data_IF_777753803589
#
_entry.id   IF_777753803589
#
_cell.length_a   1.000
_cell.length_b   1.000
_cell.length_c   1.000
_cell.angle_alpha   90.00
_cell.angle_beta   90.00
_cell.angle_gamma   90.00
#
_symmetry.space_group_name_H-M   'P 1'
#
loop_
_entity.id
_entity.type
_entity.pdbx_description
1 polymer ?
#
# COMPACT_ATOMS: atom_id res chain seq x y z
N UNK A 1 10.87 -9.82 7.92
CA UNK A 1 9.25 -9.74 8.04
C UNK A 1 8.88 -10.42 6.99
N UNK A 2 7.66 -10.98 7.05
CA UNK A 2 7.36 -11.43 5.84
C UNK A 2 5.92 -11.53 6.54
N UNK A 3 5.01 -11.71 4.77
CA UNK A 3 3.18 -11.94 4.98
C UNK A 3 3.30 -13.10 4.44
N UNK A 4 1.95 -13.31 4.78
CA UNK A 4 1.07 -14.30 3.40
C UNK A 4 -0.63 -13.58 3.47
N UNK A 5 -1.57 -14.10 2.07
CA UNK A 5 -2.23 -13.11 1.72
C UNK A 5 -3.31 -14.48 1.55
N UNK A 6 -4.67 -15.17 2.67
CA UNK A 6 -5.00 -15.80 1.69
C UNK A 6 -6.17 -15.57 0.97
N UNK A 7 -6.65 -15.79 -0.42
CA UNK A 7 -7.72 -15.66 -0.75
C UNK A 7 -7.63 -14.33 -1.97
N UNK A 8 -8.56 -13.88 -3.11
CA UNK A 8 -7.68 -13.31 -4.07
C UNK A 8 -7.84 -12.00 -3.48
N UNK A 9 -6.75 -11.39 -4.39
CA UNK A 9 -6.27 -9.83 -4.21
C UNK A 9 -7.22 -8.99 -5.32
N UNK A 10 -7.62 -7.60 -4.97
CA UNK A 10 -8.04 -6.76 -5.83
C UNK A 10 -7.02 -6.35 -6.87
N UNK A 11 -7.22 -6.21 -7.82
CA UNK A 11 -6.42 -5.58 -8.96
C UNK A 11 -5.54 -3.97 -8.48
N UNK A 12 -4.32 -3.69 -9.08
CA UNK A 12 -3.85 -2.80 -8.35
C UNK A 12 -4.44 -1.16 -8.53
N UNK A 13 -4.62 -0.29 -7.79
CA UNK A 13 -4.58 1.04 -7.93
C UNK A 13 -3.55 1.69 -7.96
N UNK A 14 -2.89 2.46 -8.45
CA UNK A 14 -1.79 3.43 -8.69
C UNK A 14 -1.93 5.10 -8.08
N UNK A 15 -1.63 5.21 -6.79
CA UNK A 15 -2.24 6.36 -5.91
C UNK A 15 -1.19 7.32 -6.27
N UNK A 16 -1.65 9.03 -6.89
CA UNK A 16 -0.88 9.60 -7.13
C UNK A 16 -0.72 10.83 -6.10
N UNK A 17 -1.69 10.47 -4.75
CA UNK A 17 -1.60 12.13 -4.09
C UNK A 17 -0.15 12.27 -3.33
N UNK A 18 -0.21 13.40 -2.66
CA UNK A 18 0.98 14.13 -1.97
C UNK A 18 1.55 13.25 -1.29
N UNK A 19 0.98 12.52 -0.24
CA UNK A 19 1.45 11.96 0.71
C UNK A 19 2.04 10.07 0.16
N UNK A 20 1.27 10.11 -1.04
CA UNK A 20 2.13 8.64 -1.66
C UNK A 20 3.27 9.07 -2.44
N UNK A 21 3.04 10.14 -2.83
CA UNK A 21 4.29 10.70 -3.62
C UNK A 21 5.65 10.57 -2.61
N UNK A 22 5.57 11.14 -1.34
CA UNK A 22 6.46 11.74 -0.90
C UNK A 22 6.64 10.53 0.26
N UNK A 23 5.93 9.69 0.57
CA UNK A 23 6.01 8.28 1.28
C UNK A 23 6.90 7.62 0.25
N UNK A 24 6.61 6.80 -0.91
CA UNK A 24 7.21 6.10 -1.67
C UNK A 24 8.43 6.86 -2.44
N UNK A 25 8.50 7.96 -2.71
CA UNK A 25 9.29 8.73 -3.52
C UNK A 25 8.77 8.07 -5.14
N UNK A 26 7.97 7.93 -5.32
CA UNK A 26 7.13 7.64 -6.61
C UNK A 26 5.53 7.30 -5.93
N UNK A 27 4.73 7.10 -7.64
CA UNK A 27 3.26 6.95 -6.89
C UNK A 27 3.28 5.57 -6.33
N UNK A 28 2.53 5.35 -5.33
CA UNK A 28 2.21 4.21 -4.98
C UNK A 28 1.25 2.89 -5.56
N UNK A 29 1.70 2.25 -5.81
CA UNK A 29 0.65 0.75 -6.39
C UNK A 29 0.30 0.10 -5.08
N UNK A 30 -0.97 0.08 -5.36
CA UNK A 30 -1.52 -0.83 -3.88
C UNK A 30 -2.65 -1.98 -4.48
N UNK A 31 -2.48 -2.59 -3.83
CA UNK A 31 -3.79 -3.99 -4.01
C UNK A 31 -4.40 -3.77 -2.60
N UNK A 32 -5.08 -4.58 -2.21
CA UNK A 32 -5.77 -4.68 -1.24
C UNK A 32 -6.73 -6.29 -0.98
N UNK A 33 -6.51 -6.71 0.02
CA UNK A 33 -7.29 -7.79 0.74
C UNK A 33 -8.09 -7.14 2.04
N UNK A 34 -8.87 -8.60 2.44
CA UNK A 34 -9.75 -9.11 3.88
C UNK A 34 -8.51 -8.65 4.92
N UNK A 35 -9.20 -8.07 5.77
CA UNK A 35 -8.02 -7.40 7.39
C UNK A 35 -7.78 -9.25 7.87
N UNK A 36 -8.71 -10.15 7.78
CA UNK A 36 -8.60 -11.60 8.17
C UNK A 36 -7.88 -12.28 7.59
N UNK A 37 -7.28 -12.19 6.04
CA UNK A 37 -6.92 -12.64 5.13
C UNK A 37 -5.52 -12.48 5.41
N UNK A 38 -4.29 -11.90 5.76
CA UNK A 38 -3.54 -11.27 6.16
C UNK A 38 -2.74 -11.75 7.51
N UNK A 39 -1.91 -12.41 6.99
CA UNK A 39 -0.65 -13.12 8.12
C UNK A 39 0.85 -13.03 8.36
N UNK A 40 0.88 -12.28 9.34
CA UNK A 40 2.28 -11.67 9.67
C UNK A 40 2.75 -12.49 10.39
N UNK A 41 4.33 -12.61 10.19
CA UNK A 41 5.44 -13.39 10.46
C UNK A 41 6.50 -11.75 10.78
N UNK A 42 7.26 -12.11 12.23
CA UNK A 42 8.07 -10.98 12.31
C UNK A 42 7.56 -9.43 12.75
N UNK A 43 6.20 -9.50 13.04
CA UNK A 43 5.59 -8.26 13.15
C UNK A 43 6.28 -7.75 14.13
N UNK A 44 7.07 -7.96 15.16
CA UNK A 44 8.01 -6.74 16.14
C UNK A 44 8.63 -5.82 15.29
N UNK A 45 9.10 -6.36 14.01
CA UNK A 45 9.58 -5.39 13.10
C UNK A 45 9.34 -4.43 12.46
N UNK A 46 7.42 -4.56 12.40
CA UNK A 46 6.63 -3.83 11.92
C UNK A 46 6.42 -2.17 12.69
N UNK A 47 6.39 -1.17 11.81
CA UNK A 47 6.53 0.45 12.13
C UNK A 47 5.30 0.70 11.61
N UNK A 48 4.64 1.46 12.52
CA UNK A 48 3.37 2.59 12.14
C UNK A 48 3.39 3.64 12.09
N UNK A 49 3.45 4.74 11.62
CA UNK A 49 3.08 6.11 11.18
C UNK A 49 2.00 6.56 10.76
N UNK A 50 1.28 7.58 11.58
CA UNK A 50 0.12 8.11 11.04
C UNK A 50 0.22 8.66 9.96
N UNK A 51 -1.42 8.70 9.09
CA UNK A 51 -1.16 9.35 8.03
C UNK A 51 -1.84 10.60 8.13
N UNK A 52 -1.34 12.12 8.68
CA UNK A 52 -1.96 12.70 9.56
C UNK A 52 -3.28 14.01 8.68
N UNK A 53 -2.94 13.50 7.21
CA UNK A 53 -3.90 14.23 6.08
C UNK A 53 -5.05 13.15 5.49
N UNK A 54 -5.37 12.01 6.33
CA UNK A 54 -6.19 11.16 5.79
C UNK A 54 -7.48 11.26 6.30
N UNK A 55 -8.75 11.56 6.15
CA UNK A 55 -9.95 11.55 6.71
C UNK A 55 -10.13 10.61 7.26
N UNK A 56 -9.47 9.04 6.67
CA UNK A 56 -9.88 7.67 7.72
C UNK A 56 -8.67 7.41 8.62
N UNK A 57 -8.25 8.63 9.04
CA UNK A 57 -7.25 8.25 9.98
C UNK A 57 -6.78 6.98 9.65
N UNK A 58 -5.95 6.82 8.86
CA UNK A 58 -5.30 6.05 7.88
C UNK A 58 -3.43 6.06 8.78
N UNK A 59 -3.02 4.96 8.83
CA UNK A 59 -1.46 4.90 9.05
C UNK A 59 -0.67 4.35 7.81
N UNK A 60 0.55 4.12 7.40
CA UNK A 60 1.62 3.30 6.73
C UNK A 60 1.85 2.89 7.94
N UNK A 61 2.80 1.07 7.24
CA UNK A 61 3.48 0.24 7.94
C UNK A 61 4.45 -0.04 7.04
N UNK A 62 5.52 0.02 7.69
CA UNK A 62 7.04 -0.69 7.19
C UNK A 62 7.71 -1.43 8.00
N UNK A 63 8.72 -1.91 7.30
CA UNK A 63 9.59 -2.76 7.87
C UNK A 63 10.68 -1.70 8.62
N UNK A 64 10.53 -2.12 9.87
CA UNK A 64 11.37 -1.11 10.53
C UNK A 64 13.18 -1.51 10.84
N UNK A 65 13.19 -2.66 9.87
CA UNK A 65 15.05 -2.94 9.42
C UNK A 65 15.23 -2.54 8.51
N UNK A 66 14.51 -2.84 7.25
CA UNK A 66 14.75 -2.83 5.67
C UNK A 66 14.20 -1.34 5.10
N UNK A 67 13.01 -0.68 5.99
CA UNK A 67 12.37 0.47 5.33
C UNK A 67 11.51 0.27 4.03
N UNK A 68 11.12 -0.93 4.05
CA UNK A 68 10.28 -1.54 2.91
C UNK A 68 8.54 -0.61 3.22
N UNK A 69 8.12 -0.51 2.26
CA UNK A 69 6.90 0.18 2.91
C UNK A 69 5.86 -0.74 2.50
N UNK A 70 5.11 -1.32 3.55
CA UNK A 70 3.89 -2.46 3.40
C UNK A 70 2.52 -2.03 3.09
N UNK A 71 2.02 -1.63 3.80
CA UNK A 71 0.81 -1.61 4.29
C UNK A 71 0.22 0.00 4.56
N UNK A 72 -1.03 0.06 3.90
CA UNK A 72 -2.07 1.42 4.16
C UNK A 72 -2.89 0.68 4.89
N UNK A 73 -3.37 1.27 6.51
CA UNK A 73 -4.40 0.59 7.05
C UNK A 73 -5.16 1.77 7.19
N UNK A 74 -6.49 2.05 7.32
CA UNK A 74 -7.92 2.39 7.53
C UNK A 74 -8.01 1.76 9.09
N UNK A 75 -7.79 1.86 10.27
CA UNK A 75 -7.85 0.67 10.91
C UNK A 75 -9.78 0.46 11.43
N UNK A 76 -10.71 1.45 10.85
CA UNK A 76 -12.09 1.12 10.95
C UNK A 76 -12.72 0.44 9.77
N UNK A 77 -11.94 0.01 8.80
CA UNK A 77 -12.25 -0.26 7.92
C UNK A 77 -11.78 -2.11 7.74
N UNK A 78 -12.72 -2.64 6.91
CA UNK A 78 -12.37 -3.85 6.92
C UNK A 78 -11.61 -4.87 5.75
N UNK A 79 -11.03 -3.72 4.96
CA UNK A 79 -9.30 -4.48 3.93
C UNK A 79 -8.31 -3.73 4.76
N UNK A 80 -7.32 -4.10 4.26
CA UNK A 80 -5.83 -3.59 4.09
C UNK A 80 -5.08 -3.70 2.82
N UNK A 81 -4.89 -2.30 2.72
CA UNK A 81 -4.32 -1.93 1.34
C UNK A 81 -2.63 -2.06 1.56
N UNK A 82 -2.01 -3.31 0.52
CA UNK A 82 -0.88 -3.80 0.77
C UNK A 82 0.31 -3.34 -0.68
N UNK A 83 1.51 -2.71 -0.76
CA UNK A 83 2.33 -2.03 -1.70
C UNK A 83 2.40 -3.17 -2.34
N UNK A 84 1.92 -3.00 -3.64
CA UNK A 84 1.62 -4.60 -4.72
C UNK A 84 3.42 -4.68 -4.91
N UNK A 85 4.64 -3.34 -5.45
CA UNK A 85 5.57 -4.37 -5.11
C UNK A 85 6.44 -5.44 -4.30
N UNK A 86 5.71 -5.21 -3.36
CA UNK A 86 6.09 -6.15 -2.02
C UNK A 86 5.63 -8.11 -2.14
N UNK A 87 4.79 -7.99 -3.31
CA UNK A 87 4.30 -9.24 -3.54
C UNK A 87 5.64 -10.49 -4.54
N UNK A 88 5.19 -11.47 -3.76
CA UNK A 88 6.15 -12.45 -4.67
C UNK A 88 5.50 -12.90 -6.23
N UNK A 89 6.44 -13.06 -7.43
CA UNK A 89 5.80 -12.86 -8.50
C UNK A 89 5.69 -14.53 -8.63
N UNK A 90 4.69 -15.12 -9.49
CA UNK A 90 3.92 -13.75 -10.81
C UNK A 90 2.85 -13.02 -9.59
N UNK A 91 2.31 -12.28 -9.73
CA UNK A 91 1.32 -11.68 -8.59
C UNK A 91 0.03 -12.22 -9.24
N UNK A 92 -0.20 -11.90 -10.46
CA UNK A 92 -1.42 -12.42 -11.11
C UNK A 92 -1.86 -11.18 -11.39
N UNK A 93 -1.79 -9.80 -11.01
CA UNK A 93 -2.52 -8.34 -10.96
C UNK A 93 -2.00 -7.93 -11.68
N UNK A 94 -3.27 -6.79 -12.23
CA UNK A 94 -2.93 -5.84 -13.23
C UNK A 94 -3.67 -4.39 -12.60
N UNK A 95 -2.60 -3.43 -12.99
CA UNK A 95 -2.95 -1.94 -12.81
C UNK A 95 -4.30 -1.62 -13.70
N UNK A 96 -5.40 -0.94 -12.71
CA UNK A 96 -6.48 -1.12 -13.75
C UNK A 96 -6.64 0.49 -13.26
N UNK A 97 -6.59 1.33 -12.23
CA UNK A 97 -6.60 2.57 -12.34
C UNK A 97 -5.45 3.31 -11.35
N UNK A 98 -5.70 4.33 -11.91
CA UNK A 98 -4.83 5.72 -11.33
C UNK A 98 -5.59 6.43 -10.30
N UNK A 99 -5.57 7.25 -9.39
CA UNK A 99 -5.98 7.69 -8.64
C UNK A 99 -5.53 8.86 -7.94
N UNK A 100 -6.12 9.45 -7.39
CA UNK A 100 -5.68 11.29 -7.32
C UNK A 100 -4.63 12.01 -8.17
N UNK A 101 -5.31 11.74 -9.32
CA UNK A 101 -4.03 12.35 -10.71
C UNK A 101 -3.75 13.69 -10.76
N UNK A 102 -4.72 14.56 -10.13
CA UNK A 102 -4.62 15.59 -10.40
C UNK A 102 -3.14 16.20 -9.56
N UNK A 103 -2.65 15.29 -8.21
CA UNK A 103 -1.38 15.41 -7.41
C UNK A 103 -0.70 14.85 -8.32
N UNK A 104 -0.21 14.11 -9.57
CA UNK A 104 0.65 13.85 -10.09
C UNK A 104 2.08 14.12 -9.95
N UNK A 105 3.11 14.03 -9.74
CA UNK A 105 4.39 14.75 -10.42
C UNK A 105 4.69 14.61 -12.07
N UNK A 106 5.96 15.68 -12.15
CA UNK A 106 6.00 16.27 -13.50
C UNK A 106 6.57 15.21 -14.27
N UNK A 107 7.62 14.54 -14.09
CA UNK A 107 8.31 13.75 -14.39
C UNK A 107 7.87 12.10 -15.60
N UNK A 108 6.70 11.98 -15.71
CA UNK A 108 6.28 10.70 -16.31
C UNK A 108 4.41 10.91 -16.64
N UNK A 109 4.27 10.86 -17.67
CA UNK A 109 3.16 10.73 -18.19
C UNK A 109 1.85 9.80 -18.07
N UNK A 110 0.78 10.26 -17.79
CA UNK A 110 -0.58 9.60 -17.48
C UNK A 110 -1.41 9.33 -18.68
N UNK A 111 -1.50 7.82 -19.17
CA UNK A 111 -2.22 7.72 -20.58
C UNK A 111 -3.99 7.56 -20.20
#
# INVERSE_FOLDING_TARGET
>A
MRFEIDGPLRDVSVCHCVECRRWHGNPGGYTSAPRDALRLTGEDRLRWIDSPESDARARRGFCGECGSSLFWDAPDGETISIAAGTLDLPTGLKTVAHIYTADASDYYELD
#
